data_IF_699331012089
#
_entry.id   IF_699331012089
#
_cell.length_a   1.000
_cell.length_b   1.000
_cell.length_c   1.000
_cell.angle_alpha   90.00
_cell.angle_beta   90.00
_cell.angle_gamma   90.00
#
_symmetry.space_group_name_H-M   'P 1'
#
loop_
_entity.id
_entity.type
_entity.pdbx_description
1 polymer ?
#
# COMPACT_ATOMS: atom_id res chain seq x y z
N UNK A 1 -17.06 2.92 -9.11
CA UNK A 1 -16.17 1.55 -8.39
C UNK A 1 -17.31 0.78 -7.94
N UNK A 2 -16.63 -1.05 -8.86
CA UNK A 2 -18.18 -1.89 -8.32
C UNK A 2 -17.82 -2.84 -7.63
N UNK A 3 -18.53 -2.65 -7.02
CA UNK A 3 -18.63 -3.28 -5.29
C UNK A 3 -18.63 -4.89 -5.62
N UNK A 4 -18.64 -5.43 -6.90
CA UNK A 4 -18.48 -6.66 -7.60
C UNK A 4 -16.89 -7.11 -7.27
N UNK A 5 -16.04 -6.25 -7.34
CA UNK A 5 -14.84 -6.44 -7.15
C UNK A 5 -14.26 -6.89 -6.07
N UNK A 6 -14.80 -6.98 -4.64
CA UNK A 6 -14.47 -6.99 -3.83
C UNK A 6 -15.40 -8.62 -3.13
N UNK A 7 -14.61 -9.42 -2.25
CA UNK A 7 -15.84 -10.86 -2.15
C UNK A 7 -15.05 -10.64 -0.45
N UNK A 8 -16.07 -11.13 0.54
CA UNK A 8 -16.36 -11.61 1.99
C UNK A 8 -14.50 -12.62 1.94
N UNK A 9 -14.22 -11.61 3.33
CA UNK A 9 -12.90 -12.38 3.38
C UNK A 9 -12.64 -12.09 4.93
N UNK A 10 -12.77 -13.68 5.65
CA UNK A 10 -12.95 -13.60 7.01
C UNK A 10 -11.54 -13.46 7.70
N UNK A 11 -10.81 -12.65 7.48
CA UNK A 11 -9.09 -12.44 8.20
C UNK A 11 -9.14 -12.27 9.98
N UNK A 12 -8.16 -13.05 9.87
CA UNK A 12 -7.82 -13.20 11.80
C UNK A 12 -6.89 -12.00 12.12
N UNK A 13 -7.08 -11.50 13.20
CA UNK A 13 -6.13 -10.75 13.12
C UNK A 13 -4.70 -11.01 13.02
N UNK A 14 -4.53 -12.57 13.15
CA UNK A 14 -3.01 -12.56 13.50
C UNK A 14 -2.29 -12.56 11.89
N UNK A 15 -3.70 -12.60 10.77
CA UNK A 15 -3.20 -12.54 9.38
C UNK A 15 -3.02 -11.31 9.00
N UNK A 16 -4.23 -10.61 9.78
CA UNK A 16 -3.72 -8.98 9.10
C UNK A 16 -3.05 -7.90 10.32
N UNK A 17 -2.35 -9.15 11.59
CA UNK A 17 -0.70 -8.43 12.00
C UNK A 17 -0.10 -8.62 10.92
N UNK A 18 0.32 -9.70 10.28
CA UNK A 18 1.14 -10.33 8.88
C UNK A 18 1.85 -9.54 7.69
N UNK A 19 0.22 -8.63 7.56
CA UNK A 19 0.75 -7.34 6.94
C UNK A 19 0.73 -6.50 7.11
N UNK A 20 0.90 -5.48 8.37
CA UNK A 20 1.67 -4.60 9.03
C UNK A 20 2.65 -4.66 9.40
N UNK A 21 3.00 -6.28 9.92
CA UNK A 21 4.76 -6.41 10.06
C UNK A 21 5.61 -6.87 9.04
N UNK A 22 4.56 -7.02 7.47
CA UNK A 22 5.33 -7.40 6.48
C UNK A 22 5.60 -5.50 5.61
N UNK A 23 4.60 -4.97 6.15
CA UNK A 23 4.75 -3.70 5.90
C UNK A 23 6.05 -2.59 6.27
N UNK A 24 5.99 -2.51 7.98
CA UNK A 24 7.07 -2.02 8.82
C UNK A 24 8.62 -2.79 7.83
N UNK A 25 8.59 -4.18 7.84
CA UNK A 25 9.63 -4.63 6.92
C UNK A 25 10.35 -4.17 5.65
N UNK A 26 9.40 -3.75 4.79
CA UNK A 26 9.66 -3.34 3.79
C UNK A 26 9.67 -1.81 3.98
N UNK A 27 9.40 -1.10 4.74
CA UNK A 27 9.86 0.50 5.30
C UNK A 27 11.25 0.59 5.73
N UNK A 28 11.47 -0.46 6.65
CA UNK A 28 13.02 -0.69 6.95
C UNK A 28 14.08 -0.84 5.41
N UNK A 29 13.53 -1.36 4.50
CA UNK A 29 14.96 -1.83 3.38
C UNK A 29 14.46 -0.53 2.35
N UNK A 30 13.10 0.03 2.24
CA UNK A 30 13.45 1.23 1.79
C UNK A 30 14.09 2.44 2.21
N UNK A 31 14.34 2.40 3.28
CA UNK A 31 15.03 3.35 4.20
C UNK A 31 17.00 2.92 4.13
N UNK A 32 17.02 1.68 3.77
CA UNK A 32 18.67 1.56 2.97
C UNK A 32 19.11 1.95 2.16
N UNK A 33 20.37 2.99 2.52
CA UNK A 33 21.12 3.52 1.58
C UNK A 33 21.84 2.66 0.59
N UNK A 34 22.22 1.46 0.60
CA UNK A 34 22.66 0.73 0.29
C UNK A 34 22.37 -0.18 -1.10
N UNK A 35 20.96 -0.05 -1.58
CA UNK A 35 20.21 -0.42 -2.22
C UNK A 35 19.89 0.58 -3.21
N UNK A 36 19.31 -0.55 -4.57
CA UNK A 36 19.49 0.65 -5.16
C UNK A 36 18.06 1.68 -5.22
N UNK A 37 17.63 2.37 -5.50
CA UNK A 37 16.64 3.46 -5.56
C UNK A 37 15.15 2.49 -6.06
N UNK A 38 15.52 1.91 -7.00
CA UNK A 38 14.26 0.98 -7.94
C UNK A 38 13.40 -0.16 -6.34
N UNK A 39 14.44 -0.66 -5.79
CA UNK A 39 14.49 -1.55 -5.28
C UNK A 39 13.66 -0.69 -3.87
N UNK A 40 14.24 0.52 -3.35
CA UNK A 40 13.82 1.22 -2.08
C UNK A 40 11.84 1.21 -2.67
N UNK A 41 12.03 2.24 -3.41
CA UNK A 41 10.92 2.56 -3.87
C UNK A 41 10.01 1.36 -3.90
N UNK A 42 10.07 -0.07 -4.94
CA UNK A 42 9.25 -0.97 -4.55
C UNK A 42 9.22 -1.59 -3.35
N UNK A 43 10.15 -1.56 -2.42
CA UNK A 43 9.97 -2.05 -0.51
C UNK A 43 8.86 -0.79 -0.18
N UNK A 44 9.08 0.48 -0.66
CA UNK A 44 8.07 1.56 0.24
C UNK A 44 6.41 1.29 -0.38
N UNK A 45 6.13 1.19 -1.96
CA UNK A 45 4.96 0.76 -2.55
C UNK A 45 4.45 -0.06 -2.05
N UNK A 46 5.52 -1.44 -1.85
CA UNK A 46 4.60 -1.83 -0.93
C UNK A 46 4.16 -2.49 0.01
N UNK A 47 4.87 -1.73 1.21
CA UNK A 47 4.22 -1.20 2.80
C UNK A 47 2.92 -0.38 2.19
N UNK A 48 2.93 0.25 1.57
CA UNK A 48 2.10 1.43 1.18
C UNK A 48 0.62 -0.60 1.07
N UNK A 49 0.93 -0.92 -0.35
CA UNK A 49 -0.31 -1.81 -0.61
C UNK A 49 -0.19 -2.95 0.63
N UNK A 50 0.57 -3.18 1.07
CA UNK A 50 0.19 -4.08 2.48
C UNK A 50 -0.92 -3.16 3.63
N UNK A 51 -0.52 -1.96 4.18
CA UNK A 51 -1.17 -1.18 4.88
C UNK A 51 -2.55 -1.34 4.14
N UNK A 52 -2.68 -0.83 3.39
CA UNK A 52 -3.70 -0.59 2.23
C UNK A 52 -4.71 -2.20 2.20
N UNK A 53 -4.30 -3.35 2.21
CA UNK A 53 -4.69 -4.29 1.95
C UNK A 53 -5.45 -4.83 3.60
N UNK A 54 -4.53 -4.73 4.50
CA UNK A 54 -4.66 -4.56 6.18
C UNK A 54 -6.46 -3.87 6.40
N UNK A 55 -6.03 -2.90 6.22
CA UNK A 55 -7.36 -2.19 6.03
C UNK A 55 -8.54 -2.46 5.51
N UNK A 56 -8.14 -2.97 4.14
CA UNK A 56 -9.97 -3.98 3.57
C UNK A 56 -10.09 -5.29 4.47
N UNK A 57 -9.06 -5.73 4.89
CA UNK A 57 -9.60 -7.16 5.76
C UNK A 57 -10.02 -6.96 7.11
N UNK A 58 -9.50 -5.56 7.59
CA UNK A 58 -10.30 -5.86 8.91
C UNK A 58 -12.15 -5.23 8.42
N UNK A 59 -12.08 -4.84 7.53
CA UNK A 59 -13.42 -4.81 7.25
C UNK A 59 -14.30 -5.69 6.58
N UNK A 60 -13.64 -7.11 6.41
CA UNK A 60 -14.20 -8.08 5.90
C UNK A 60 -14.19 -8.07 4.47
N UNK A 61 -13.26 -7.37 3.63
CA UNK A 61 -12.94 -7.75 2.78
C UNK A 61 -11.80 -8.10 1.99
N UNK A 62 -11.85 -8.65 0.84
CA UNK A 62 -10.55 -8.22 0.02
C UNK A 62 -10.96 -8.00 -1.64
N UNK A 63 -10.28 -8.14 -2.35
CA UNK A 63 -9.76 -8.29 -3.88
C UNK A 63 -9.61 -9.17 -4.23
N UNK A 64 -10.50 -9.51 -6.20
CA UNK A 64 -9.46 -10.54 -6.72
C UNK A 64 -8.69 -9.83 -6.98
N UNK A 65 -7.35 -10.67 -6.74
CA UNK A 65 -6.05 -10.62 -7.56
C UNK A 65 -5.81 -10.91 -8.84
N UNK A 66 -6.75 -12.16 -9.34
CA UNK A 66 -6.16 -12.17 -11.01
C UNK A 66 -6.82 -10.78 -11.36
N UNK A 67 -7.89 -10.04 -11.20
CA UNK A 67 -8.94 -8.89 -12.03
C UNK A 67 -7.62 -7.84 -11.95
N UNK A 68 -7.75 -7.66 -13.55
CA UNK A 68 -6.87 -6.09 -13.33
C UNK A 68 -7.00 -5.27 -13.08
N UNK A 69 -5.84 -4.12 -12.06
CA UNK A 69 -6.86 -2.72 -11.43
C UNK A 69 -7.17 -2.95 -9.68
N UNK A 70 -6.50 -4.22 -9.33
CA UNK A 70 -7.47 -4.44 -7.97
C UNK A 70 -6.30 -3.22 -7.30
N UNK A 71 -5.12 -3.54 -7.15
CA UNK A 71 -3.74 -2.41 -6.59
C UNK A 71 -5.08 -1.27 -6.67
N UNK A 72 -5.28 -0.43 -7.74
CA UNK A 72 -6.04 0.88 -7.62
C UNK A 72 -7.23 0.81 -6.60
N UNK A 73 -7.69 -0.34 -7.54
CA UNK A 73 -9.11 -0.06 -5.97
C UNK A 73 -8.78 -0.58 -4.79
N UNK A 74 -8.21 -1.04 -4.30
CA UNK A 74 -7.42 -1.24 -2.72
C UNK A 74 -7.22 0.23 -2.55
N UNK A 75 -6.21 1.05 -3.27
CA UNK A 75 -5.59 2.18 -2.83
C UNK A 75 -7.28 3.55 -2.47
N UNK A 76 -8.15 3.02 -3.81
CA UNK A 76 -9.04 3.96 -3.73
C UNK A 76 -10.45 3.83 -3.04
N UNK A 77 -10.23 2.78 -2.45
CA UNK A 77 -11.16 2.83 -1.26
C UNK A 77 -10.59 2.84 0.23
N UNK A 78 -9.55 3.42 0.33
CA UNK A 78 -9.20 3.72 1.63
C UNK A 78 -10.01 4.96 2.16
N UNK A 79 -10.59 5.91 1.61
CA UNK A 79 -11.44 6.89 2.38
C UNK A 79 -12.68 5.87 3.42
N UNK A 80 -12.97 4.67 2.76
CA UNK A 80 -14.09 3.99 3.56
C UNK A 80 -13.62 3.08 4.30
N UNK A 81 -12.32 2.59 4.25
CA UNK A 81 -11.41 1.55 4.84
C UNK A 81 -10.88 2.26 6.31
N UNK A 82 -10.23 3.38 6.13
CA UNK A 82 -8.94 3.99 7.06
C UNK A 82 -9.72 5.83 6.93
N UNK A 83 -10.53 5.94 6.53
CA UNK A 83 -10.98 7.66 6.04
C UNK A 83 -9.62 8.28 5.89
N UNK A 84 -9.09 7.74 5.05
CA UNK A 84 -7.67 8.43 4.39
C UNK A 84 -8.49 9.77 3.62
N UNK A 85 -7.65 11.22 3.85
CA UNK A 85 -8.25 12.11 2.96
C UNK A 85 -8.43 11.69 1.63
N UNK A 86 -8.85 12.29 0.34
CA UNK A 86 -9.14 12.68 -0.86
C UNK A 86 -7.68 12.76 -1.80
N UNK A 87 -6.80 13.71 -1.22
CA UNK A 87 -5.73 14.12 -2.04
C UNK A 87 -4.92 13.13 -1.51
N UNK A 88 -4.31 12.67 -0.22
CA UNK A 88 -3.65 11.50 0.10
C UNK A 88 -3.97 10.60 -1.31
N UNK A 89 -5.09 9.71 -1.31
CA UNK A 89 -5.84 8.61 -2.24
C UNK A 89 -4.97 9.49 -3.80
N UNK A 90 -4.80 10.74 -4.03
CA UNK A 90 -4.23 11.20 -5.04
C UNK A 90 -3.09 10.60 -5.16
N UNK A 91 -2.35 11.38 -4.39
CA UNK A 91 -0.99 10.85 -4.27
C UNK A 91 -0.56 9.41 -4.10
N UNK A 92 -1.06 8.13 -3.74
CA UNK A 92 -1.19 7.00 -3.65
C UNK A 92 -1.35 6.61 -5.16
N UNK A 93 -2.30 6.75 -5.40
CA UNK A 93 -2.50 6.19 -6.90
C UNK A 93 -1.29 7.17 -8.10
N UNK A 94 -0.83 8.32 -7.88
CA UNK A 94 0.33 8.83 -8.44
C UNK A 94 1.69 7.82 -8.70
N UNK A 95 1.77 7.40 -7.25
CA UNK A 95 3.25 6.67 -7.18
C UNK A 95 2.46 4.98 -7.60
N UNK A 96 1.47 4.75 -7.82
CA UNK A 96 0.96 3.41 -8.20
C UNK A 96 1.00 3.57 -10.20
N UNK A 97 1.06 4.58 -10.34
CA UNK A 97 0.78 4.85 -11.72
C UNK A 97 2.84 4.94 -12.08
N UNK A 98 3.18 5.20 -11.13
CA UNK A 98 4.77 5.95 -11.26
C UNK A 98 5.39 4.28 -11.39
N UNK A 99 5.10 3.65 -10.70
CA UNK A 99 5.48 2.02 -10.04
C UNK A 99 5.24 1.29 -11.57
N UNK A 100 4.24 1.30 -12.24
CA UNK A 100 3.68 0.70 -13.21
C UNK A 100 4.87 1.41 -14.64
N UNK A 101 5.01 2.46 -14.55
CA UNK A 101 5.62 2.99 -15.85
C UNK A 101 6.76 2.33 -15.32
N UNK A 102 7.50 2.62 -14.51
CA UNK A 102 9.14 2.08 -14.31
C UNK A 102 9.33 0.04 -14.88
N UNK A 103 8.34 -0.16 -14.37
CA UNK A 103 8.08 -1.74 -14.86
C UNK A 103 8.32 -1.85 -16.26
N UNK A 104 7.86 -0.94 -17.17
CA UNK A 104 7.61 -1.39 -18.58
C UNK A 104 8.53 -0.46 -19.21
N UNK A 105 8.95 0.75 -18.67
CA UNK A 105 9.70 1.43 -19.77
C UNK A 105 11.76 0.96 -19.18
N UNK A 106 11.64 0.71 -17.65
CA UNK A 106 12.79 0.55 -16.94
C UNK A 106 13.53 2.26 -16.46
N UNK A 107 13.12 2.68 -16.51
CA UNK A 107 13.37 4.55 -16.31
C UNK A 107 13.46 4.31 -15.04
N UNK A 108 14.77 5.34 -14.65
CA UNK A 108 14.86 5.09 -12.55
C UNK A 108 14.36 5.97 -12.40
N UNK A 109 13.82 5.82 -10.77
CA UNK A 109 12.91 7.02 -9.75
C UNK A 109 13.40 8.19 -9.33
N UNK A 110 13.36 8.82 -9.28
CA UNK A 110 13.67 9.93 -9.06
C UNK A 110 13.77 9.97 -7.31
N UNK A 111 14.93 10.66 -6.60
CA UNK A 111 15.05 10.99 -5.20
C UNK A 111 13.67 11.55 -4.69
N UNK A 112 13.27 12.40 -5.51
CA UNK A 112 11.96 13.13 -5.21
C UNK A 112 10.79 12.00 -4.88
N UNK A 113 10.61 11.12 -5.81
CA UNK A 113 9.52 10.26 -5.94
C UNK A 113 9.78 9.76 -4.52
N UNK A 114 11.12 8.23 -4.62
CA UNK A 114 11.04 7.78 -3.58
C UNK A 114 11.02 8.09 -2.40
N UNK A 115 11.38 9.84 -1.94
CA UNK A 115 11.24 10.29 -0.52
C UNK A 115 9.76 10.09 -0.41
N UNK A 116 8.86 10.79 -1.33
CA UNK A 116 7.24 10.86 -1.13
C UNK A 116 6.35 9.77 -0.80
N UNK A 117 7.30 8.43 -1.64
CA UNK A 117 6.87 6.89 -1.48
C UNK A 117 7.11 6.29 0.39
N UNK A 118 8.45 6.92 0.81
CA UNK A 118 9.04 6.23 2.65
C UNK A 118 7.80 7.43 3.00
N UNK A 119 7.43 8.87 2.48
CA UNK A 119 6.46 9.26 3.47
C UNK A 119 5.52 8.63 3.68
N UNK A 120 4.40 8.35 2.42
CA UNK A 120 3.58 8.26 3.00
C UNK A 120 3.77 6.65 3.17
N UNK A 121 4.38 5.37 3.01
CA UNK A 121 4.65 4.47 3.91
C UNK A 121 4.49 4.59 5.41
N UNK A 122 5.56 5.56 5.66
CA UNK A 122 5.62 5.60 6.92
C UNK A 122 4.34 6.17 7.60
N UNK A 123 3.76 7.26 6.91
CA UNK A 123 2.13 7.63 7.82
C UNK A 123 1.25 6.67 7.21
N UNK A 124 0.84 5.87 6.70
CA UNK A 124 -0.11 4.88 6.68
C UNK A 124 0.43 3.78 7.23
N UNK A 125 1.55 3.16 7.70
CA UNK A 125 1.76 2.23 9.16
C UNK A 125 1.30 2.75 10.26
N UNK A 126 1.83 4.23 10.29
CA UNK A 126 1.41 4.99 11.36
C UNK A 126 -0.57 4.57 11.79
N UNK A 127 -1.04 5.08 10.92
CA UNK A 127 -2.70 4.98 10.82
C UNK A 127 -3.46 3.84 11.07
N UNK A 128 -1.88 2.49 10.48
CA UNK A 128 -3.20 1.36 11.11
C UNK A 128 -2.87 1.16 12.63
N UNK A 129 -1.59 1.08 12.83
CA UNK A 129 -1.31 0.99 14.59
C UNK A 129 -1.93 1.75 14.91
N UNK A 130 -2.13 2.86 15.06
CA UNK A 130 -3.47 4.08 15.56
C UNK A 130 -4.39 3.26 15.69
N UNK A 131 -5.20 2.75 14.45
CA UNK A 131 -6.53 2.18 14.37
C UNK A 131 -6.40 0.73 15.01
N UNK A 132 -5.48 -0.04 15.66
CA UNK A 132 -5.42 -0.93 16.28
C UNK A 132 -5.54 -2.19 15.32
N UNK A 133 -5.87 -2.08 14.21
CA UNK A 133 -5.57 -3.61 13.41
C UNK A 133 -4.82 -4.52 13.67
N UNK A 134 -5.06 -5.70 13.42
CA UNK A 134 -4.50 -6.79 13.88
C UNK A 134 -4.03 -7.32 15.59
N UNK A 135 -4.79 -6.79 16.10
CA UNK A 135 -4.76 -6.80 17.91
C UNK A 135 -5.36 -7.74 18.36
#
# INVERSE_FOLDING_TARGET
MSVNRLVKHDATPASIHKLIVAAERNLVDARATNISVENRFDAAYKAIMQCAMAALWAKGYRTLTSEPGHHQLVIQILPKTMDVENDVVIVLDALRKQRNLNDYSGDTVSDATLTECIVQSGQLIKRVRKAGLGS
#
